data_IF_664426075344
#
_entry.id   IF_664426075344
#
_cell.length_a   1.000
_cell.length_b   1.000
_cell.length_c   1.000
_cell.angle_alpha   90.00
_cell.angle_beta   90.00
_cell.angle_gamma   90.00
#
_symmetry.space_group_name_H-M   'P 1'
#
loop_
_entity.id
_entity.type
_entity.pdbx_description
1 polymer ?
#
# COMPACT_ATOMS: atom_id res chain seq x y z
N UNK A 1 8.35 -15.84 -18.18
CA UNK A 1 8.52 -14.41 -17.77
C UNK A 1 8.88 -14.54 -15.93
N UNK A 2 9.85 -13.90 -15.33
CA UNK A 2 10.49 -14.07 -14.01
C UNK A 2 9.87 -13.90 -13.76
N UNK A 3 7.99 -14.26 -13.26
CA UNK A 3 6.95 -13.91 -11.94
C UNK A 3 6.47 -15.41 -11.79
N UNK A 4 7.09 -16.50 -11.49
CA UNK A 4 6.44 -17.41 -10.73
C UNK A 4 6.24 -17.61 -9.71
N UNK A 5 6.06 -16.45 -8.89
CA UNK A 5 6.10 -16.04 -7.10
C UNK A 5 4.71 -15.92 -6.74
N UNK A 6 4.59 -16.80 -6.10
CA UNK A 6 2.74 -16.81 -4.75
C UNK A 6 2.93 -15.86 -4.22
N UNK A 7 4.00 -15.42 -4.04
CA UNK A 7 4.41 -14.28 -2.64
C UNK A 7 3.75 -12.86 -2.89
N UNK A 8 2.81 -12.68 -2.02
CA UNK A 8 2.15 -10.85 -2.48
C UNK A 8 2.86 -10.05 -2.29
N UNK A 9 2.90 -8.83 -2.86
CA UNK A 9 3.60 -7.51 -2.35
C UNK A 9 2.25 -6.73 -1.87
N UNK A 10 2.02 -6.15 -0.68
CA UNK A 10 1.05 -5.40 0.29
C UNK A 10 1.91 -4.22 0.64
N UNK A 11 0.55 -3.19 0.17
CA UNK A 11 0.89 -2.03 0.49
C UNK A 11 0.09 -1.48 1.76
N UNK A 12 0.84 -0.94 3.01
CA UNK A 12 -0.45 -0.59 4.40
C UNK A 12 -0.30 1.05 3.88
N UNK A 13 -1.13 1.58 3.15
CA UNK A 13 -1.78 3.06 3.31
C UNK A 13 -2.44 3.70 4.11
N UNK A 14 -2.57 4.96 4.62
CA UNK A 14 -3.47 5.92 5.42
C UNK A 14 -3.04 6.79 6.05
N UNK A 15 -4.47 7.89 6.79
CA UNK A 15 -4.30 8.75 6.96
C UNK A 15 -3.80 8.90 8.67
N UNK A 16 -3.32 7.88 9.02
CA UNK A 16 -2.47 7.54 11.00
C UNK A 16 -1.27 7.49 10.08
N UNK A 17 -0.30 8.29 10.10
CA UNK A 17 1.09 7.71 9.65
C UNK A 17 1.49 6.67 11.16
N UNK A 18 1.39 6.49 12.65
CA UNK A 18 1.89 5.69 13.33
C UNK A 18 1.18 4.57 13.30
N UNK A 19 -0.12 4.12 13.00
CA UNK A 19 -1.16 3.29 13.08
C UNK A 19 -0.44 2.49 11.58
N UNK A 20 -0.18 3.05 10.72
CA UNK A 20 0.21 2.37 9.95
C UNK A 20 1.40 2.02 9.74
N UNK A 21 2.40 2.41 10.19
CA UNK A 21 4.17 1.48 10.49
C UNK A 21 3.67 0.94 11.50
N UNK A 22 3.15 0.23 12.43
CA UNK A 22 2.41 -0.72 13.06
C UNK A 22 1.95 -2.39 12.64
N UNK A 23 1.21 -1.90 12.04
CA UNK A 23 0.25 -2.46 11.60
C UNK A 23 1.33 -3.36 9.85
N UNK A 24 1.85 -2.74 9.61
CA UNK A 24 2.22 -2.77 8.27
C UNK A 24 3.70 -3.67 9.10
N UNK A 25 4.64 -3.10 10.37
CA UNK A 25 5.37 -4.18 11.05
C UNK A 25 4.93 -5.62 11.63
N UNK A 26 3.41 -5.62 12.30
CA UNK A 26 3.09 -6.74 12.58
C UNK A 26 2.32 -7.33 12.00
N UNK A 27 1.94 -7.11 10.57
CA UNK A 27 1.36 -8.00 9.61
C UNK A 27 2.54 -8.57 8.64
N UNK A 28 3.48 -8.24 8.38
CA UNK A 28 4.69 -8.56 7.82
C UNK A 28 5.23 -9.44 8.77
N UNK A 29 5.68 -9.42 10.29
CA UNK A 29 5.96 -10.33 11.45
C UNK A 29 4.92 -11.89 11.44
N UNK A 30 3.86 -11.09 11.22
CA UNK A 30 2.39 -12.64 11.22
C UNK A 30 2.51 -13.26 9.89
N UNK A 31 2.84 -12.55 8.86
CA UNK A 31 3.19 -13.49 7.98
C UNK A 31 4.88 -13.83 7.25
N UNK A 32 5.45 -13.50 7.73
CA UNK A 32 7.00 -14.14 7.69
C UNK A 32 7.40 -13.12 6.64
N UNK A 33 6.96 -11.95 6.23
CA UNK A 33 7.11 -11.64 5.03
C UNK A 33 8.34 -10.38 5.33
N UNK A 34 8.55 -10.17 4.34
CA UNK A 34 10.09 -8.95 4.65
C UNK A 34 9.11 -7.33 4.96
N UNK A 35 9.20 -6.92 5.96
CA UNK A 35 8.63 -5.38 6.31
C UNK A 35 9.47 -4.30 5.58
N UNK A 36 9.32 -3.61 4.06
CA UNK A 36 9.94 -2.45 3.46
C UNK A 36 9.69 -1.06 4.39
N UNK A 37 10.57 -0.69 4.17
CA UNK A 37 10.40 1.00 4.94
C UNK A 37 10.25 1.79 3.83
N UNK A 38 9.81 3.09 3.77
CA UNK A 38 9.34 3.81 2.69
C UNK A 38 9.62 5.05 3.37
N UNK A 39 11.01 5.53 2.75
CA UNK A 39 12.34 5.41 1.98
C UNK A 39 13.24 3.84 2.19
N UNK A 40 13.81 3.49 1.52
CA UNK A 40 15.15 2.61 2.26
C UNK A 40 15.47 2.73 2.90
N UNK A 41 16.13 1.79 4.01
CA UNK A 41 17.31 2.23 4.50
C UNK A 41 18.08 2.57 4.14
N UNK A 42 18.79 2.13 2.84
CA UNK A 42 19.98 3.04 2.69
C UNK A 42 19.86 4.38 2.06
N UNK A 43 18.89 4.59 1.74
CA UNK A 43 18.60 6.14 1.27
C UNK A 43 18.53 7.14 2.28
N UNK A 44 17.87 6.83 3.56
CA UNK A 44 17.06 7.27 4.83
C UNK A 44 18.58 8.54 5.29
N UNK A 45 20.06 8.84 4.44
CA UNK A 45 20.66 9.24 5.08
C UNK A 45 20.12 11.22 4.63
N UNK A 46 19.39 10.73 3.16
CA UNK A 46 19.58 12.33 2.61
C UNK A 46 18.15 12.78 3.00
N UNK A 47 17.30 12.19 3.75
CA UNK A 47 16.16 12.12 4.05
C UNK A 47 15.58 13.87 4.33
N UNK A 48 16.97 14.45 5.28
CA UNK A 48 16.74 15.90 5.84
C UNK A 48 17.25 16.78 5.03
N UNK A 49 18.49 16.33 4.44
CA UNK A 49 19.12 17.52 3.38
C UNK A 49 18.49 18.32 2.10
N UNK A 50 17.41 17.35 2.16
CA UNK A 50 16.87 18.20 0.64
C UNK A 50 15.95 19.29 1.84
N UNK A 51 16.32 20.78 1.37
CA UNK A 51 15.51 22.07 2.44
C UNK A 51 14.41 22.30 0.96
N UNK A 52 14.42 22.45 -0.34
CA UNK A 52 13.78 22.89 -1.16
C UNK A 52 12.60 21.32 -1.42
N UNK A 53 10.84 22.17 -1.77
CA UNK A 53 10.08 20.91 -1.59
C UNK A 53 9.98 20.14 -3.10
N UNK A 54 10.57 20.75 -4.36
CA UNK A 54 10.57 20.08 -5.38
C UNK A 54 11.68 18.67 -5.16
N UNK A 55 12.88 19.29 -4.99
CA UNK A 55 13.72 18.11 -4.74
C UNK A 55 13.16 17.21 -3.57
N UNK A 56 12.93 17.84 -2.20
CA UNK A 56 12.50 16.73 -1.67
C UNK A 56 11.20 15.45 -2.23
N UNK A 57 10.28 16.06 -2.99
CA UNK A 57 9.41 15.34 -3.99
C UNK A 57 10.25 14.26 -4.82
N UNK A 58 10.99 14.89 -5.66
CA UNK A 58 11.68 13.80 -6.04
C UNK A 58 12.53 12.58 -5.89
N UNK A 59 13.23 12.85 -4.36
CA UNK A 59 13.82 12.02 -3.27
C UNK A 59 12.82 10.95 -3.25
N UNK A 60 11.67 11.21 -2.81
CA UNK A 60 10.57 10.54 -2.44
C UNK A 60 10.13 9.48 -3.56
N UNK A 61 9.94 10.20 -4.74
CA UNK A 61 9.81 9.36 -6.05
C UNK A 61 10.85 8.82 -6.68
N UNK A 62 12.06 9.10 -6.10
CA UNK A 62 13.10 7.95 -6.41
C UNK A 62 13.15 6.84 -5.25
N UNK A 63 12.68 6.97 -3.97
CA UNK A 63 12.99 6.26 -3.16
C UNK A 63 11.66 5.29 -3.10
N UNK A 64 10.30 5.30 -3.72
CA UNK A 64 9.37 4.49 -4.47
C UNK A 64 10.27 3.47 -5.19
N UNK A 65 10.97 3.66 -6.73
CA UNK A 65 11.33 3.42 -7.46
C UNK A 65 12.75 2.27 -6.78
N UNK A 66 13.12 2.44 -6.05
CA UNK A 66 13.97 1.82 -5.39
C UNK A 66 13.21 0.59 -4.52
N UNK A 67 12.45 0.97 -3.28
CA UNK A 67 11.60 0.07 -3.20
C UNK A 67 10.73 -1.01 -3.71
N UNK A 68 10.53 -0.62 -4.94
CA UNK A 68 10.11 -1.65 -5.87
C UNK A 68 10.65 -2.37 -6.59
N UNK A 69 11.77 -1.51 -6.43
CA UNK A 69 13.10 -3.11 -7.12
C UNK A 69 13.35 -4.04 -5.89
N UNK A 70 13.59 -3.43 -4.69
CA UNK A 70 13.69 -4.04 -3.58
C UNK A 70 12.60 -5.67 -3.50
N UNK A 71 11.30 -4.83 -3.38
CA UNK A 71 10.60 -5.53 -3.14
C UNK A 71 10.33 -6.38 -4.28
N UNK A 72 10.60 -6.44 -5.78
CA UNK A 72 10.40 -7.09 -7.01
C UNK A 72 11.35 -8.41 -6.56
N UNK A 73 12.67 -7.62 -6.18
CA UNK A 73 13.68 -8.78 -5.87
C UNK A 73 13.36 -9.95 -4.45
N UNK A 74 12.78 -9.39 -3.33
CA UNK A 74 12.68 -10.32 -2.17
C UNK A 74 11.05 -11.13 -2.69
N UNK A 75 10.44 -10.80 -3.46
CA UNK A 75 8.75 -11.38 -4.00
C UNK A 75 9.33 -13.02 -3.99
N UNK A 76 10.29 -13.24 -4.49
CA UNK A 76 11.36 -14.64 -4.89
C UNK A 76 11.35 -15.58 -3.99
N UNK A 77 11.45 -15.02 -2.57
CA UNK A 77 11.28 -15.67 -1.19
C UNK A 77 10.34 -15.59 -0.58
N UNK A 78 9.44 -14.34 -0.24
CA UNK A 78 9.02 -14.08 0.75
C UNK A 78 7.56 -13.23 0.54
N UNK A 79 6.51 -12.98 1.16
CA UNK A 79 5.80 -11.81 0.65
C UNK A 79 6.23 -10.58 1.39
N UNK A 80 5.96 -9.05 0.66
CA UNK A 80 6.70 -8.04 1.08
C UNK A 80 5.43 -6.95 1.53
N UNK A 81 5.90 -6.73 2.60
CA UNK A 81 4.76 -5.32 3.40
C UNK A 81 5.81 -3.61 3.24
N UNK A 82 4.74 -2.98 2.87
CA UNK A 82 5.25 -1.89 2.78
C UNK A 82 4.59 -0.81 3.88
N UNK A 83 4.95 0.43 4.40
CA UNK A 83 4.29 1.05 5.08
C UNK A 83 4.00 2.39 4.40
N UNK A 84 3.29 2.91 3.18
CA UNK A 84 3.18 3.79 2.40
C UNK A 84 4.00 3.44 1.29
N UNK A 85 2.95 3.84 0.10
CA UNK A 85 3.72 3.56 -1.27
C UNK A 85 3.64 5.09 -2.47
N UNK A 86 2.89 4.35 -3.62
CA UNK A 86 2.91 5.24 -4.78
C UNK A 86 1.54 6.18 -4.08
N UNK A 87 -0.17 5.96 -3.94
CA UNK A 87 -1.02 6.15 -3.45
C UNK A 87 -0.76 7.18 -2.53
N UNK A 88 -0.10 7.10 -1.28
CA UNK A 88 0.03 8.32 -0.80
C UNK A 88 0.05 9.48 -1.01
N UNK A 89 1.23 9.70 -1.76
CA UNK A 89 1.70 10.78 -2.86
C UNK A 89 0.26 10.90 -3.86
N UNK A 90 0.12 10.01 -4.97
CA UNK A 90 -1.21 10.03 -5.94
C UNK A 90 -2.05 10.95 -5.35
N UNK A 91 -2.79 10.43 -4.16
CA UNK A 91 -3.73 10.60 -3.50
C UNK A 91 -4.11 12.27 -3.84
N UNK A 92 -2.33 12.96 -2.88
CA UNK A 92 -2.53 14.03 -2.37
C UNK A 92 -2.51 14.69 -3.05
N UNK A 93 -1.60 14.40 -4.67
CA UNK A 93 -1.61 15.15 -5.76
C UNK A 93 -3.18 15.20 -6.38
N UNK A 94 -3.68 14.19 -6.06
CA UNK A 94 -5.14 14.32 -6.95
C UNK A 94 -6.14 14.98 -6.37
N UNK A 95 -6.34 15.08 -5.13
CA UNK A 95 -7.31 15.77 -3.93
C UNK A 95 -6.76 17.17 -4.28
N UNK A 96 -5.85 17.62 -4.26
CA UNK A 96 -5.51 19.01 -4.31
C UNK A 96 -5.73 19.33 -6.09
N UNK A 97 -5.22 18.65 -6.66
CA UNK A 97 -5.63 18.94 -7.91
C UNK A 97 -7.24 19.49 -8.57
N UNK A 98 -7.51 18.38 -8.12
CA UNK A 98 -9.70 18.14 -8.27
C UNK A 98 -10.43 18.02 -7.33
N UNK A 99 -10.87 19.81 -6.74
CA UNK A 99 -11.49 19.24 -5.47
C UNK A 99 -12.74 19.24 -5.74
N UNK A 100 -13.44 18.99 -6.48
CA UNK A 100 -14.83 18.63 -6.71
C UNK A 100 -15.29 17.64 -7.10
N UNK A 101 -14.49 17.14 -8.08
CA UNK A 101 -14.84 15.97 -8.32
C UNK A 101 -13.69 15.12 -9.38
N UNK A 102 -13.32 14.03 -9.82
CA UNK A 102 -11.94 13.13 -9.91
C UNK A 102 -12.26 13.03 -11.46
N UNK A 103 -11.57 12.56 -12.30
CA UNK A 103 -11.68 12.68 -13.70
C UNK A 103 -11.90 11.22 -13.71
N UNK A 104 -13.10 10.94 -14.73
CA UNK A 104 -13.48 9.55 -14.70
C UNK A 104 -12.45 8.95 -16.12
N UNK A 105 -12.11 7.81 -15.86
CA UNK A 105 -11.24 7.01 -17.20
C UNK A 105 -9.59 7.75 -17.68
N UNK A 106 -9.23 8.94 -16.61
CA UNK A 106 -8.26 9.54 -16.94
C UNK A 106 -6.64 8.92 -16.46
N UNK A 107 -6.05 9.12 -17.31
CA UNK A 107 -4.32 8.64 -16.83
C UNK A 107 -3.83 8.39 -15.79
N UNK A 108 -4.26 9.98 -15.03
CA UNK A 108 -3.72 10.03 -13.85
C UNK A 108 -4.49 9.37 -12.61
N UNK A 109 -5.70 8.79 -12.69
CA UNK A 109 -6.43 7.59 -11.96
C UNK A 109 -5.62 6.59 -12.37
N UNK A 110 -4.85 5.92 -13.16
CA UNK A 110 -4.05 4.79 -13.13
C UNK A 110 -2.92 4.89 -12.65
N UNK A 111 -2.46 3.13 -12.11
CA UNK A 111 -1.30 3.33 -11.23
C UNK A 111 -0.36 3.07 -12.53
N UNK A 112 1.15 3.84 -12.26
CA UNK A 112 2.31 3.98 -13.35
C UNK A 112 2.28 2.46 -14.06
N UNK A 113 3.11 2.28 -14.98
CA UNK A 113 3.40 1.20 -15.82
C UNK A 113 4.47 0.99 -15.35
N UNK A 114 5.78 1.50 -15.42
CA UNK A 114 7.09 1.58 -14.74
C UNK A 114 7.17 1.28 -12.87
N UNK A 115 6.07 1.28 -12.20
CA UNK A 115 6.01 1.15 -10.98
C UNK A 115 5.52 -0.19 -10.65
N UNK A 116 6.35 -1.17 -9.38
CA UNK A 116 5.91 -2.31 -9.57
C UNK A 116 4.45 -1.78 -8.35
N UNK A 117 3.16 -2.51 -8.97
CA UNK A 117 2.38 -2.44 -8.37
C UNK A 117 1.71 -3.22 -7.60
N UNK A 118 1.14 -2.88 -6.23
CA UNK A 118 0.95 -4.34 -5.02
C UNK A 118 -0.18 -4.90 -5.70
N UNK A 119 -0.05 -6.25 -5.15
CA UNK A 119 -1.06 -7.14 -5.39
C UNK A 119 -2.46 -6.54 -4.75
N UNK A 120 -2.06 -6.07 -3.49
CA UNK A 120 -3.53 -4.94 -2.36
C UNK A 120 -2.93 -4.05 -1.66
N UNK A 121 -3.60 -3.25 -1.84
CA UNK A 121 -3.49 -2.08 -0.69
C UNK A 121 -4.16 -1.83 0.17
N UNK A 122 -4.12 -1.81 1.79
CA UNK A 122 -4.56 -1.74 3.01
C UNK A 122 -4.69 -0.60 3.17
N UNK A 123 -5.93 0.65 3.07
CA UNK A 123 -6.28 1.64 3.60
C UNK A 123 -6.86 1.69 5.04
N UNK A 124 -5.85 1.99 5.73
CA UNK A 124 -5.92 2.54 7.41
C UNK A 124 -6.89 3.74 7.50
N UNK A 125 -7.92 3.82 7.44
CA UNK A 125 -9.08 5.16 7.73
C UNK A 125 -8.91 5.43 9.24
N UNK A 126 -8.38 6.45 9.95
CA UNK A 126 -8.64 6.69 11.00
C UNK A 126 -9.51 8.18 11.09
N UNK A 127 -10.75 8.01 11.27
CA UNK A 127 -11.46 8.95 11.02
C UNK A 127 -11.42 9.80 12.20
N UNK A 128 -11.44 11.51 12.06
CA UNK A 128 -11.81 12.55 13.05
C UNK A 128 -12.24 11.91 13.92
N UNK A 129 -12.45 12.65 15.02
CA UNK A 129 -13.24 12.17 16.49
C UNK A 129 -14.35 13.12 16.23
N UNK A 130 -15.29 12.30 16.34
CA UNK A 130 -16.35 12.85 15.85
C UNK A 130 -17.31 13.90 16.28
N UNK A 131 -16.65 14.35 17.56
CA UNK A 131 -16.92 15.56 17.98
C UNK A 131 -16.03 16.21 18.52
N UNK A 132 -16.00 17.50 18.02
CA UNK A 132 -15.13 19.07 18.63
C UNK A 132 -14.61 18.64 19.73
N UNK A 133 -14.74 18.51 20.86
CA UNK A 133 -14.73 18.19 22.33
C UNK A 133 -13.67 16.81 21.95
N UNK A 134 -13.90 15.62 21.37
CA UNK A 134 -12.84 14.90 21.20
C UNK A 134 -11.61 14.96 20.32
N UNK A 135 -11.97 16.20 18.94
CA UNK A 135 -10.84 16.66 18.11
C UNK A 135 -10.09 17.10 19.40
N UNK A 136 -10.84 17.83 20.03
CA UNK A 136 -9.17 19.30 20.67
C UNK A 136 -8.98 18.32 21.95
N UNK A 137 -9.24 17.11 22.63
CA UNK A 137 -8.62 16.22 23.29
C UNK A 137 -7.58 15.51 22.61
N UNK A 138 -7.81 15.29 21.59
CA UNK A 138 -6.86 14.49 20.72
C UNK A 138 -5.57 15.25 19.70
N UNK A 139 -6.30 16.56 19.38
CA UNK A 139 -5.24 17.37 18.70
C UNK A 139 -5.26 18.85 19.26
N UNK A 140 -4.16 19.39 19.01
CA UNK A 140 -4.02 20.73 19.04
C UNK A 140 -4.16 21.54 17.42
N UNK A 141 -4.24 20.62 16.20
CA UNK A 141 -3.91 21.20 14.96
C UNK A 141 -5.81 21.33 14.58
N UNK A 142 -5.65 22.62 13.65
CA UNK A 142 -6.90 22.88 12.85
C UNK A 142 -7.28 21.27 11.88
N UNK A 143 -8.66 21.32 11.98
CA UNK A 143 -8.78 19.98 11.20
C UNK A 143 -8.39 19.97 9.49
N UNK A 144 -7.94 18.93 8.91
CA UNK A 144 -7.00 18.96 7.21
C UNK A 144 -8.58 19.08 6.40
N UNK A 145 -8.81 19.53 5.94
CA UNK A 145 -9.81 20.16 4.51
C UNK A 145 -9.53 19.71 3.21
N UNK A 146 -8.08 18.35 3.64
CA UNK A 146 -8.25 17.61 2.54
C UNK A 146 -8.10 16.08 2.60
N UNK A 147 -8.65 15.98 4.22
CA UNK A 147 -8.70 14.09 4.57
C UNK A 147 -9.42 13.83 3.47
N UNK A 148 -10.95 14.69 3.84
CA UNK A 148 -11.58 13.44 3.15
C UNK A 148 -11.46 13.51 1.59
N UNK A 149 -11.25 14.22 0.98
CA UNK A 149 -10.40 14.14 -0.34
C UNK A 149 -9.66 13.13 -0.87
N UNK A 150 -8.80 12.78 0.12
CA UNK A 150 -7.61 11.96 0.49
C UNK A 150 -8.50 10.69 -0.12
N UNK A 151 -9.19 10.75 1.24
CA UNK A 151 -9.98 8.86 1.43
C UNK A 151 -10.90 9.00 0.01
N UNK A 152 -11.68 9.65 -0.64
CA UNK A 152 -12.66 9.46 -2.17
C UNK A 152 -11.12 9.20 -2.70
N UNK A 153 -10.04 9.71 -3.02
CA UNK A 153 -9.06 9.20 -3.98
C UNK A 153 -9.07 7.43 -3.80
N UNK A 154 -9.24 6.47 -2.51
CA UNK A 154 -8.68 5.53 -2.13
C UNK A 154 -10.09 4.80 -2.86
N UNK A 155 -10.91 5.15 -2.10
CA UNK A 155 -12.04 4.94 -2.87
C UNK A 155 -12.53 4.66 -4.10
N UNK A 156 -12.49 5.51 -4.77
CA UNK A 156 -12.34 5.73 -6.52
C UNK A 156 -11.20 4.48 -6.62
N UNK A 157 -10.25 4.65 -6.37
CA UNK A 157 -9.17 3.58 -6.80
C UNK A 157 -9.96 2.38 -7.41
N UNK A 158 -9.40 2.07 -8.55
CA UNK A 158 -9.87 0.84 -9.57
C UNK A 158 -8.67 -0.30 -9.44
N UNK A 159 -7.18 0.06 -9.74
CA UNK A 159 -6.56 -0.68 -9.64
C UNK A 159 -5.10 -0.32 -8.94
N UNK A 160 -4.22 -0.35 -8.01
CA UNK A 160 -4.66 -1.68 -7.94
C UNK A 160 -5.71 -2.08 -6.54
N UNK A 161 -6.27 -2.99 -6.46
CA UNK A 161 -7.22 -3.17 -5.69
C UNK A 161 -6.84 -2.10 -4.00
N UNK A 162 -7.97 -1.17 -3.58
CA UNK A 162 -7.77 -1.08 -2.20
C UNK A 162 -9.12 -1.28 -1.38
N UNK A 163 -8.39 -1.64 -0.26
CA UNK A 163 -9.51 -2.68 0.84
C UNK A 163 -8.89 -1.10 2.25
N UNK A 164 -9.95 -0.72 2.44
CA UNK A 164 -10.24 0.27 3.18
C UNK A 164 -11.35 -0.24 4.70
N UNK A 165 -10.13 0.05 5.67
CA UNK A 165 -10.34 -0.55 6.74
C UNK A 165 -10.04 1.00 7.88
N UNK A 166 -11.81 1.20 8.02
CA UNK A 166 -11.99 1.97 8.55
C UNK A 166 -12.93 1.58 10.05
N UNK A 167 -12.38 2.23 11.12
CA UNK A 167 -13.06 2.55 12.53
C UNK A 167 -12.42 2.68 13.37
N UNK A 168 -13.10 3.33 14.16
CA UNK A 168 -12.56 4.24 15.82
C UNK A 168 -12.11 2.69 16.16
N UNK A 169 -12.67 1.99 16.44
CA UNK A 169 -12.38 0.62 17.03
C UNK A 169 -12.37 -1.11 16.13
N UNK A 170 -11.48 -0.49 15.54
CA UNK A 170 -11.16 -2.36 14.97
C UNK A 170 -10.21 -1.97 15.62
N UNK A 171 -9.75 -3.40 17.01
CA UNK A 171 -9.01 -3.56 17.62
C UNK A 171 -8.11 -4.20 16.54
N UNK A 172 -6.67 -4.26 16.42
CA UNK A 172 -5.89 -4.77 15.40
C UNK A 172 -6.34 -6.09 15.21
N UNK A 173 -6.80 -7.05 16.02
CA UNK A 173 -7.39 -8.10 15.30
C UNK A 173 -8.11 -8.53 14.10
N UNK A 174 -9.36 -7.97 14.92
CA UNK A 174 -10.22 -7.21 13.36
C UNK A 174 -9.53 -6.77 12.07
N UNK A 175 -8.99 -5.83 12.33
CA UNK A 175 -8.66 -5.32 11.25
C UNK A 175 -7.52 -6.92 10.22
N UNK A 176 -6.19 -7.09 11.19
CA UNK A 176 -5.60 -8.25 10.81
C UNK A 176 -6.47 -9.30 10.27
N UNK A 177 -7.42 -9.74 11.28
CA UNK A 177 -8.31 -11.09 10.51
C UNK A 177 -8.93 -10.43 9.16
N UNK A 178 -9.60 -9.24 8.81
CA UNK A 178 -9.83 -9.28 7.16
C UNK A 178 -8.76 -9.02 6.48
N UNK A 179 -7.59 -8.18 6.66
CA UNK A 179 -6.61 -8.35 5.81
C UNK A 179 -6.11 -10.39 5.13
N UNK A 180 -6.02 -10.98 6.68
CA UNK A 180 -6.21 -12.10 5.97
C UNK A 180 -6.72 -12.88 5.50
N UNK A 181 -7.79 -12.69 5.93
CA UNK A 181 -8.91 -13.05 4.13
C UNK A 181 -8.79 -12.39 2.53
N UNK A 182 -8.71 -11.43 2.61
CA UNK A 182 -8.05 -11.07 1.36
C UNK A 182 -6.87 -11.61 0.63
N UNK A 183 -5.28 -11.77 1.62
CA UNK A 183 -4.48 -12.27 1.82
C UNK A 183 -4.72 -13.71 1.17
N UNK A 184 -5.08 -14.63 1.95
CA UNK A 184 -5.24 -15.60 1.52
C UNK A 184 -6.13 -15.80 0.10
N UNK A 185 -6.96 -15.52 0.29
CA UNK A 185 -7.88 -14.95 -1.63
C UNK A 185 -6.73 -14.87 -2.72
N UNK A 186 -5.58 -13.56 -2.35
CA UNK A 186 -4.91 -13.73 -3.51
C UNK A 186 -3.55 -14.95 -3.55
N UNK A 187 -2.91 -15.40 -2.24
CA UNK A 187 -2.35 -16.34 -2.46
C UNK A 187 -2.74 -17.48 -3.27
N UNK A 188 -4.11 -18.17 -2.74
CA UNK A 188 -4.87 -19.26 -3.52
C UNK A 188 -4.88 -19.02 -4.96
N UNK A 189 -5.38 -17.48 -5.29
CA UNK A 189 -5.76 -17.41 -7.13
C UNK A 189 -4.08 -17.73 -7.48
N UNK A 190 -3.13 -16.98 -6.92
CA UNK A 190 -2.04 -17.45 -7.73
C UNK A 190 -1.76 -18.34 -7.72
N UNK A 191 -1.45 -19.29 -6.59
CA UNK A 191 -1.39 -20.28 -6.82
C UNK A 191 -2.63 -21.27 -7.38
N UNK A 192 -3.66 -20.96 -7.74
CA UNK A 192 -4.02 -21.49 -9.23
C UNK A 192 -3.62 -21.45 -10.30
N UNK A 193 -3.49 -20.02 -10.51
CA UNK A 193 -2.67 -19.58 -11.83
C UNK A 193 -1.47 -20.29 -12.37
N UNK A 194 -0.96 -20.60 -11.37
CA UNK A 194 0.64 -21.46 -11.43
C UNK A 194 0.26 -22.72 -11.72
N UNK A 195 -0.76 -23.83 -11.36
CA UNK A 195 -1.22 -24.77 -11.43
C UNK A 195 -1.29 -24.50 -12.76
N UNK A 196 -2.44 -23.48 -13.61
CA UNK A 196 -2.82 -23.56 -14.91
C UNK A 196 -1.78 -23.78 -16.02
N UNK A 197 -0.98 -22.82 -15.70
CA UNK A 197 0.18 -22.52 -16.91
C UNK A 197 1.29 -23.95 -16.82
N UNK A 198 1.45 -24.42 -15.70
CA UNK A 198 2.29 -25.74 -15.71
C UNK A 198 1.83 -27.09 -15.66
N UNK A 199 0.64 -27.31 -16.61
CA UNK A 199 -0.14 -28.32 -15.93
C UNK A 199 0.44 -29.19 -17.27
N UNK A 200 1.08 -28.39 -18.40
CA UNK A 200 1.97 -29.71 -19.37
C UNK A 200 3.06 -30.08 -19.03
N UNK A 201 3.71 -29.22 -18.04
CA UNK A 201 5.18 -29.63 -17.62
C UNK A 201 4.92 -30.58 -16.55
N UNK A 202 3.96 -30.25 -15.44
CA UNK A 202 3.32 -31.47 -14.47
C UNK A 202 3.11 -32.92 -14.92
N UNK A 203 2.74 -32.65 -15.90
CA UNK A 203 2.17 -33.92 -16.54
C UNK A 203 3.18 -35.03 -16.78
N UNK A 204 4.12 -34.55 -17.28
CA UNK A 204 5.37 -35.13 -17.64
C UNK A 204 6.75 -35.51 -17.10
N UNK A 205 6.40 -35.34 -15.47
CA UNK A 205 7.17 -35.57 -14.81
C UNK A 205 6.43 -36.83 -13.45
N UNK A 206 5.14 -36.95 -13.85
CA UNK A 206 4.32 -38.42 -12.79
C UNK A 206 4.45 -39.40 -14.11
N UNK A 207 5.01 -39.58 -15.09
CA UNK A 207 5.00 -40.70 -15.80
C UNK A 207 6.54 -40.94 -16.56
N UNK A 208 7.34 -40.77 -15.65
CA UNK A 208 8.65 -41.61 -15.79
C UNK A 208 8.95 -41.92 -14.16
#
# INVERSE_FOLDING_TARGET
>A
SQYDNNNPFIAIEGNHKTRRFIVARQLARALKATNLRSPPEFMNFLKFDFKELEIRRAYYSLALYANALEARRLLHEKAVVTAGYWLDIAAFSLAKKYPLAFPENSSEMRWPEDLLAPDIVFYINSPPPETTLQYNMASTKPPNPLKPRLVDVYRTWTYPRVVELSGYIFSYNEMFTEMFRHINFIKQSKFKQYLKQNRKTLKRSYTN
#
